data_IF_186142970162
#
_entry.id   IF_186142970162
#
_cell.length_a   1.000
_cell.length_b   1.000
_cell.length_c   1.000
_cell.angle_alpha   90.00
_cell.angle_beta   90.00
_cell.angle_gamma   90.00
#
_symmetry.space_group_name_H-M   'P 1'
#
loop_
_entity.id
_entity.type
_entity.pdbx_description
1 polymer ?
#
# COMPACT_ATOMS: atom_id res chain seq x y z
N UNK A 1 -12.86 11.39 0.75
CA UNK A 1 -12.86 12.36 1.29
C UNK A 1 -11.60 12.47 2.76
N UNK A 2 -11.52 13.34 3.48
CA UNK A 2 -10.37 13.15 4.25
C UNK A 2 -10.24 12.03 5.73
N UNK A 3 -10.91 12.29 5.86
CA UNK A 3 -11.03 10.75 6.50
C UNK A 3 -10.49 9.69 5.88
N UNK A 4 -10.81 9.06 4.78
CA UNK A 4 -10.29 8.27 4.10
C UNK A 4 -8.67 8.34 4.08
N UNK A 5 -8.62 9.61 3.97
CA UNK A 5 -7.01 10.27 3.15
C UNK A 5 -6.32 10.08 4.76
N UNK A 6 -6.73 10.00 6.09
CA UNK A 6 -5.86 9.72 7.50
C UNK A 6 -5.94 7.97 7.59
N UNK A 7 -7.31 7.50 7.45
CA UNK A 7 -7.03 5.88 7.55
C UNK A 7 -6.21 5.38 6.83
N UNK A 8 -6.39 6.02 5.25
CA UNK A 8 -5.24 5.29 4.88
C UNK A 8 -3.57 5.64 4.83
N UNK A 9 -3.49 6.81 5.31
CA UNK A 9 -1.60 7.49 6.38
C UNK A 9 -1.86 5.99 7.27
N UNK A 10 -2.66 6.13 8.51
CA UNK A 10 -2.37 6.14 9.90
C UNK A 10 -2.68 4.45 9.98
N UNK A 11 -3.78 3.96 9.30
CA UNK A 11 -3.70 2.69 9.80
C UNK A 11 -3.53 1.75 8.15
N UNK A 12 -3.59 1.67 7.00
CA UNK A 12 -3.18 1.17 5.99
C UNK A 12 -1.47 0.99 5.79
N UNK A 13 -1.24 2.27 5.75
CA UNK A 13 0.33 2.76 5.32
C UNK A 13 0.78 2.12 6.46
N UNK A 14 0.90 2.48 8.03
CA UNK A 14 1.28 2.20 9.09
C UNK A 14 1.46 0.49 9.38
N UNK A 15 0.50 0.02 8.87
CA UNK A 15 0.18 -1.78 9.26
C UNK A 15 1.38 -2.27 7.99
N UNK A 16 1.54 -1.65 6.89
CA UNK A 16 2.69 -1.93 5.83
C UNK A 16 3.67 -2.42 6.45
N UNK A 17 3.87 -1.01 7.34
CA UNK A 17 5.64 -1.21 7.91
C UNK A 17 5.85 -2.28 8.98
N UNK A 18 4.76 -3.22 9.16
CA UNK A 18 5.33 -4.06 10.01
C UNK A 18 6.08 -5.16 9.09
N UNK A 19 6.19 -5.01 7.85
CA UNK A 19 6.47 -6.06 7.07
C UNK A 19 8.55 -6.01 6.32
N UNK A 20 9.11 -6.73 7.12
CA UNK A 20 10.39 -5.88 6.59
C UNK A 20 10.86 -6.37 5.26
N UNK A 21 10.35 -7.34 4.57
CA UNK A 21 10.49 -7.31 3.05
C UNK A 21 9.78 -5.95 2.52
N UNK A 22 8.47 -5.79 2.78
CA UNK A 22 7.75 -4.83 2.24
C UNK A 22 9.08 -2.92 2.85
N UNK A 23 9.52 -2.95 3.73
CA UNK A 23 10.20 -2.27 4.16
C UNK A 23 11.77 -1.81 3.43
N UNK A 24 12.37 -2.84 3.02
CA UNK A 24 13.90 -2.98 2.37
C UNK A 24 13.94 -2.09 0.97
N UNK A 25 12.67 -2.08 0.01
CA UNK A 25 12.92 -1.47 -1.35
C UNK A 25 13.08 0.67 -0.62
N UNK A 26 12.06 0.52 0.60
CA UNK A 26 11.78 1.71 0.82
C UNK A 26 13.08 2.26 1.43
N UNK A 27 13.94 1.73 2.21
CA UNK A 27 15.07 2.14 2.79
C UNK A 27 16.35 1.87 1.88
N UNK A 28 16.47 0.86 1.01
CA UNK A 28 18.01 0.63 0.24
C UNK A 28 17.72 2.07 -0.87
N UNK A 29 17.13 2.29 -1.34
CA UNK A 29 16.55 3.21 -2.18
C UNK A 29 16.67 4.75 -1.55
N UNK A 30 17.02 4.48 -0.59
CA UNK A 30 17.04 5.95 0.43
C UNK A 30 15.80 7.05 0.58
N UNK A 31 14.16 6.46 -0.14
CA UNK A 31 13.41 7.14 -0.11
C UNK A 31 12.09 7.47 0.46
N UNK A 32 12.69 6.61 1.85
CA UNK A 32 12.17 7.29 3.27
C UNK A 32 13.46 8.30 4.34
N UNK A 33 14.06 8.26 4.65
CA UNK A 33 15.23 8.92 4.81
C UNK A 33 15.05 10.19 4.74
N UNK A 34 14.99 10.43 3.70
CA UNK A 34 15.52 12.04 3.40
C UNK A 34 14.62 12.63 2.30
N UNK A 35 13.19 12.06 2.36
CA UNK A 35 11.94 12.23 1.35
C UNK A 35 10.63 11.64 1.93
N UNK A 36 10.73 11.66 3.12
CA UNK A 36 9.29 10.74 3.74
C UNK A 36 7.74 11.60 3.50
N UNK A 37 8.05 12.51 3.62
CA UNK A 37 6.92 13.20 3.17
C UNK A 37 6.18 13.35 1.52
N UNK A 38 7.43 13.57 0.64
CA UNK A 38 7.08 13.51 -0.84
C UNK A 38 6.88 12.13 -0.95
N UNK A 39 7.45 11.12 0.00
CA UNK A 39 6.72 9.17 -1.00
C UNK A 39 5.20 9.17 -0.21
N UNK A 40 5.28 10.01 0.35
CA UNK A 40 3.46 9.80 1.36
C UNK A 40 3.17 11.09 0.28
N UNK A 41 3.25 12.14 0.34
CA UNK A 41 2.73 12.83 -1.33
C UNK A 41 2.16 12.35 -2.54
N UNK A 42 2.98 11.20 -2.74
CA UNK A 42 3.13 10.84 -3.85
C UNK A 42 1.98 9.41 -3.92
N UNK A 43 1.91 8.70 -2.81
CA UNK A 43 1.23 7.48 -2.54
C UNK A 43 -0.30 7.96 -2.11
N UNK A 44 0.06 9.56 -1.33
CA UNK A 44 -1.66 10.07 -1.58
C UNK A 44 -2.24 10.66 -2.63
N UNK A 45 -1.40 11.22 -3.74
CA UNK A 45 -1.62 11.62 -4.98
C UNK A 45 -2.45 10.77 -5.57
N UNK A 46 -1.56 8.92 -5.92
CA UNK A 46 -1.91 8.15 -6.51
C UNK A 46 -3.56 7.62 -6.33
N UNK A 47 -3.53 7.75 -4.62
CA UNK A 47 -4.99 7.05 -3.87
C UNK A 47 -6.02 8.27 -4.45
N UNK A 48 -5.88 9.28 -4.48
CA UNK A 48 -6.57 10.38 -4.54
C UNK A 48 -6.95 10.37 -6.68
N UNK A 49 -6.09 10.32 -7.19
CA UNK A 49 -6.21 9.77 -8.79
C UNK A 49 -6.90 8.63 -8.90
N UNK A 50 -6.93 7.15 -8.21
CA UNK A 50 -7.22 6.56 -8.93
C UNK A 50 -8.95 6.22 -8.09
N UNK A 51 -8.96 7.13 -7.07
CA UNK A 51 -10.86 7.64 -6.31
C UNK A 51 -11.29 8.18 -6.97
N UNK A 52 -11.19 9.35 -7.99
CA UNK A 52 -12.14 10.00 -8.67
C UNK A 52 -13.13 9.21 -9.37
N UNK A 53 -14.16 9.75 -9.93
CA UNK A 53 -15.16 9.14 -11.02
C UNK A 53 -14.47 8.89 -12.05
N UNK A 54 -15.08 7.69 -12.46
CA UNK A 54 -14.17 6.88 -14.18
C UNK A 54 -12.57 6.99 -13.98
N UNK A 55 -11.73 6.91 -12.76
CA UNK A 55 -10.79 7.30 -12.86
C UNK A 55 -10.16 6.22 -13.43
N UNK A 56 -10.72 4.77 -13.86
CA UNK A 56 -9.92 3.81 -14.55
C UNK A 56 -10.20 3.32 -16.02
N UNK A 57 -11.35 4.55 -15.84
CA UNK A 57 -11.47 4.47 -17.55
C UNK A 57 -10.26 4.84 -18.58
N UNK A 58 -10.17 4.00 -19.58
CA UNK A 58 -8.71 3.90 -20.34
C UNK A 58 -8.27 5.61 -21.02
N UNK A 59 -7.27 5.80 -20.10
CA UNK A 59 -6.01 6.84 -20.61
C UNK A 59 -6.54 7.78 -19.67
N UNK A 60 -7.62 7.91 -18.13
CA UNK A 60 -8.00 8.61 -17.19
C UNK A 60 -6.89 8.93 -16.27
N UNK A 61 -7.39 9.35 -15.29
CA UNK A 61 -6.03 9.89 -14.54
C UNK A 61 -5.52 8.63 -13.68
N UNK A 62 -6.16 7.77 -12.76
CA UNK A 62 -6.51 6.80 -12.20
C UNK A 62 -5.65 5.47 -12.75
N UNK A 63 -5.95 5.28 -14.13
CA UNK A 63 -5.69 4.04 -15.27
C UNK A 63 -3.93 4.61 -15.29
N UNK A 64 -3.70 5.52 -15.80
CA UNK A 64 -2.53 6.12 -16.31
C UNK A 64 -1.43 6.36 -14.99
N UNK A 65 -1.69 6.82 -14.22
CA UNK A 65 -1.00 6.63 -12.70
C UNK A 65 -0.92 5.56 -12.05
N UNK A 66 -1.65 4.25 -12.04
CA UNK A 66 -1.55 3.36 -11.87
C UNK A 66 -0.59 1.96 -12.85
N UNK A 67 -0.81 2.34 -14.04
CA UNK A 67 0.47 2.15 -15.08
C UNK A 67 1.99 2.76 -14.90
N UNK A 68 1.49 4.07 -14.50
CA UNK A 68 3.40 4.00 -14.33
C UNK A 68 3.56 3.70 -12.55
N UNK A 69 3.24 3.83 -11.92
CA UNK A 69 3.33 3.00 -10.81
C UNK A 69 3.83 1.49 -10.45
N UNK A 70 3.40 0.64 -11.49
CA UNK A 70 3.70 -0.56 -12.13
C UNK A 70 5.13 -0.26 -12.57
N UNK A 71 5.12 0.45 -13.35
CA UNK A 71 6.55 0.47 -13.90
C UNK A 71 7.52 0.77 -12.90
N UNK A 72 7.30 1.83 -12.50
CA UNK A 72 8.85 2.31 -10.92
C UNK A 72 8.57 0.98 -10.35
N UNK A 73 7.87 -0.09 -9.98
CA UNK A 73 7.73 -0.85 -9.25
C UNK A 73 8.74 -2.23 -9.95
N UNK A 74 8.82 -2.01 -11.32
CA UNK A 74 9.20 -2.76 -11.38
C UNK A 74 11.01 -2.28 -12.32
N UNK A 75 11.09 -0.95 -12.50
CA UNK A 75 12.36 -0.90 -12.52
C UNK A 75 13.15 -0.43 -11.33
N UNK A 76 12.54 -0.46 -9.83
CA UNK A 76 13.17 -0.45 -8.47
C UNK A 76 13.51 -1.96 -8.50
N UNK A 77 12.37 -3.23 -8.90
CA UNK A 77 12.74 -4.35 -9.35
C UNK A 77 14.03 -4.84 -9.77
N UNK A 78 14.38 -3.79 -10.94
CA UNK A 78 15.36 -4.49 -11.74
C UNK A 78 16.66 -3.96 -10.97
N UNK A 79 16.48 -2.34 -10.54
CA UNK A 79 17.36 -2.47 -9.74
C UNK A 79 17.96 -2.98 -8.50
N UNK A 80 17.26 -3.44 -7.54
CA UNK A 80 17.25 -3.95 -6.39
C UNK A 80 17.91 -5.40 -6.48
N UNK A 81 17.59 -6.30 -8.23
CA UNK A 81 18.03 -7.50 -7.77
C UNK A 81 19.34 -6.97 -8.43
N UNK A 82 20.09 -6.21 -8.69
CA UNK A 82 21.72 -6.23 -9.07
C UNK A 82 22.21 -5.51 -8.03
N UNK A 83 21.48 -4.81 -7.17
CA UNK A 83 22.55 -4.45 -5.75
C UNK A 83 22.67 -5.54 -4.98
N UNK A 84 23.76 -4.93 -4.45
CA UNK A 84 24.36 -6.61 -3.09
C UNK A 84 24.03 -5.99 -2.00
N UNK A 85 23.24 -5.08 -1.72
CA UNK A 85 22.75 -5.03 -0.39
C UNK A 85 21.48 -5.57 -0.19
N UNK A 86 20.52 -6.08 -1.43
CA UNK A 86 19.55 -6.86 -1.20
C UNK A 86 19.69 -8.62 -0.97
N UNK A 87 19.39 -8.86 0.36
CA UNK A 87 19.55 -10.29 0.40
C UNK A 87 18.08 -11.02 0.25
N UNK A 88 18.68 -12.06 -0.74
CA UNK A 88 17.18 -12.36 -1.22
C UNK A 88 16.83 -13.58 -0.90
N UNK A 89 17.75 -14.44 -0.24
CA UNK A 89 17.63 -15.49 0.83
C UNK A 89 16.51 -14.41 2.07
N UNK A 90 17.19 -13.71 2.39
CA UNK A 90 16.06 -13.25 3.64
C UNK A 90 14.73 -12.56 3.17
N UNK A 91 14.68 -11.58 2.08
CA UNK A 91 13.61 -10.66 1.36
C UNK A 91 12.92 -11.47 0.23
N UNK A 92 13.08 -12.70 -0.14
CA UNK A 92 12.94 -12.79 -1.65
C UNK A 92 13.21 -12.10 -2.66
N UNK A 93 12.02 -11.90 -3.25
CA UNK A 93 11.83 -11.19 -4.61
C UNK A 93 11.43 -9.96 -4.10
N UNK A 94 12.33 -8.76 -4.41
CA UNK A 94 11.84 -7.01 -4.20
C UNK A 94 10.34 -6.95 -4.55
N UNK A 95 9.77 -6.29 -4.29
CA UNK A 95 8.33 -6.03 -4.54
C UNK A 95 7.57 -7.08 -5.20
N UNK A 96 7.48 -8.27 -4.31
CA UNK A 96 6.99 -9.65 -4.49
C UNK A 96 5.46 -9.84 -4.55
N UNK A 97 4.93 -10.32 -5.15
CA UNK A 97 3.51 -10.43 -5.36
C UNK A 97 2.55 -10.86 -3.94
N UNK A 98 3.66 -11.00 -2.89
CA UNK A 98 2.53 -11.32 -1.67
C UNK A 98 2.88 -10.19 -0.82
N UNK A 99 3.87 -8.88 -1.22
CA UNK A 99 4.11 -7.67 -0.50
C UNK A 99 2.99 -6.58 -0.62
N UNK A 100 2.64 -6.79 -2.40
CA UNK A 100 1.51 -6.38 -3.37
C UNK A 100 0.02 -6.33 -2.81
N UNK A 101 0.24 -7.65 -3.05
CA UNK A 101 -1.29 -8.60 -2.34
C UNK A 101 -1.75 -7.86 -0.85
N UNK A 102 -0.84 -7.84 0.20
CA UNK A 102 -0.80 -7.03 1.17
C UNK A 102 -0.76 -5.65 1.24
N UNK A 103 -0.33 -5.23 0.64
CA UNK A 103 -0.49 -3.86 0.02
C UNK A 103 -1.98 -3.53 -0.26
N UNK A 104 -2.46 -4.46 -1.25
CA UNK A 104 -4.09 -4.35 -1.90
C UNK A 104 -4.68 -4.91 -0.83
N UNK A 105 -4.69 -5.40 0.18
CA UNK A 105 -5.45 -5.94 1.28
C UNK A 105 -5.84 -4.41 2.21
N UNK A 106 -4.53 -3.31 2.34
CA UNK A 106 -4.71 -2.27 3.24
C UNK A 106 -5.53 -1.53 2.69
N UNK A 107 -5.57 -1.16 1.32
CA UNK A 107 -6.54 -0.28 0.89
C UNK A 107 -7.94 -0.59 0.62
N UNK A 108 -7.86 -1.70 0.72
CA UNK A 108 -9.58 -2.72 0.74
C UNK A 108 -9.88 -2.80 2.10
N UNK A 109 -9.69 -3.92 2.59
CA UNK A 109 -10.35 -4.55 4.01
C UNK A 109 -9.89 -3.59 5.25
N UNK A 110 -8.28 -3.36 5.11
CA UNK A 110 -8.29 -2.48 6.30
C UNK A 110 -8.50 -0.81 6.66
N UNK A 111 -8.89 -0.61 5.17
CA UNK A 111 -9.46 0.68 4.89
C UNK A 111 -11.21 0.50 5.57
N UNK A 112 -11.80 -0.42 4.90
CA UNK A 112 -12.97 -0.93 5.49
C UNK A 112 -13.18 -1.43 7.07
N UNK A 113 -12.32 -1.18 8.00
CA UNK A 113 -11.99 -1.56 8.97
C UNK A 113 -11.80 -0.22 9.79
N UNK A 114 -10.97 0.56 9.08
CA UNK A 114 -10.73 2.02 9.72
C UNK A 114 -12.12 3.25 9.69
N UNK A 115 -12.55 2.94 8.49
CA UNK A 115 -14.15 3.32 8.13
C UNK A 115 -15.41 3.40 9.53
N UNK A 116 -15.27 1.97 9.88
CA UNK A 116 -15.90 1.25 11.03
C UNK A 116 -15.59 1.63 12.13
N UNK A 117 -14.16 2.04 12.45
CA UNK A 117 -13.76 2.02 13.86
C UNK A 117 -14.05 3.78 13.91
N UNK A 118 -14.13 4.87 12.96
CA UNK A 118 -14.71 6.13 13.32
C UNK A 118 -16.00 5.87 12.97
N UNK A 119 -17.22 4.99 12.70
CA UNK A 119 -18.66 5.40 13.24
C UNK A 119 -19.22 5.30 12.06
N UNK A 120 -18.58 5.01 10.78
CA UNK A 120 -18.69 4.78 9.67
C UNK A 120 -19.22 3.62 9.02
N UNK A 121 -20.72 3.08 8.65
CA UNK A 121 -20.63 1.74 8.40
C UNK A 121 -21.18 1.63 7.42
N UNK A 122 -20.46 1.24 6.39
CA UNK A 122 -20.57 0.87 4.86
C UNK A 122 -21.64 -0.44 4.59
N UNK A 123 -22.62 -0.22 3.70
CA UNK A 123 -23.63 -1.34 3.61
C UNK A 123 -22.81 -2.32 2.75
N UNK A 124 -23.63 -3.53 2.81
CA UNK A 124 -23.04 -4.92 2.42
C UNK A 124 -22.45 -4.24 0.69
N UNK A 125 -23.66 -3.98 0.21
CA UNK A 125 -23.42 -3.29 -1.17
C UNK A 125 -21.94 -2.63 -1.88
N UNK A 126 -21.80 -1.55 -0.70
CA UNK A 126 -20.51 -0.37 -0.88
C UNK A 126 -19.44 -1.43 -0.26
N UNK A 127 -19.77 -2.07 0.47
CA UNK A 127 -18.36 -3.16 0.86
C UNK A 127 -18.12 -3.99 -0.32
N UNK A 128 -19.17 -4.01 -0.96
CA UNK A 128 -18.70 -5.54 -2.16
C UNK A 128 -18.07 -4.49 -3.20
N UNK A 129 -18.66 -3.38 -3.37
CA UNK A 129 -18.09 -2.23 -4.51
C UNK A 129 -16.60 -1.89 -4.50
N UNK A 130 -16.36 -1.49 -3.10
CA UNK A 130 -15.15 -1.38 -2.44
C UNK A 130 -14.32 -2.62 -2.56
N UNK A 131 -14.37 -3.83 -2.58
CA UNK A 131 -13.30 -5.35 -2.68
C UNK A 131 -13.80 -4.80 -4.30
N UNK A 132 -14.69 -4.90 -5.14
CA UNK A 132 -14.65 -4.88 -6.45
C UNK A 132 -13.60 -4.00 -7.27
N UNK A 133 -12.89 -2.84 -7.12
CA UNK A 133 -12.94 -1.70 -7.06
C UNK A 133 -11.04 -1.87 -6.98
N UNK A 134 -10.78 -2.38 -5.48
CA UNK A 134 -9.32 -2.68 -5.34
C UNK A 134 -8.89 -3.70 -6.20
N UNK A 135 -9.68 -4.78 -6.29
CA UNK A 135 -9.26 -5.91 -6.90
C UNK A 135 -8.54 -5.40 -8.15
N UNK A 136 -9.61 -4.24 -9.13
CA UNK A 136 -9.14 -3.97 -10.45
C UNK A 136 -8.11 -3.16 -10.36
N UNK A 137 -8.16 -2.36 -9.26
CA UNK A 137 -6.90 -1.95 -8.90
C UNK A 137 -5.58 -2.78 -8.28
N UNK A 138 -5.32 -3.48 -8.23
CA UNK A 138 -4.69 -4.51 -7.94
C UNK A 138 -4.57 -5.04 -8.93
N UNK A 139 -5.13 -5.45 -9.74
CA UNK A 139 -5.04 -6.54 -11.20
C UNK A 139 -4.21 -5.55 -12.01
N UNK A 140 -4.38 -4.01 -12.22
CA UNK A 140 -4.09 -3.20 -12.82
C UNK A 140 -2.50 -2.63 -12.53
N UNK A 141 -1.89 -2.63 -11.54
CA UNK A 141 -0.86 -2.55 -10.52
C UNK A 141 0.08 -3.97 -11.08
N UNK A 142 -0.66 -4.87 -11.25
CA UNK A 142 0.13 -6.43 -11.64
C UNK A 142 0.20 -7.52 -10.28
N UNK A 143 -0.72 -7.04 -9.43
CA UNK A 143 -1.20 -8.38 -8.79
C UNK A 143 -1.55 -9.52 -9.29
N UNK A 144 -0.99 -10.22 -9.14
CA UNK A 144 -2.07 -11.98 -10.19
C UNK A 144 -3.27 -12.52 -9.48
N UNK A 145 -4.11 -12.48 -10.06
CA UNK A 145 -5.13 -12.98 -9.91
C UNK A 145 -5.84 -14.16 -8.97
N UNK A 146 -4.53 -15.22 -8.06
CA UNK A 146 -5.03 -15.43 -7.21
C UNK A 146 -4.55 -15.11 -6.05
N UNK A 147 -4.31 -13.88 -5.73
CA UNK A 147 -4.17 -12.91 -5.09
C UNK A 147 -5.00 -12.01 -4.53
N UNK A 148 -6.04 -11.74 -5.46
CA UNK A 148 -7.23 -10.50 -5.62
C UNK A 148 -8.62 -11.60 -5.34
N UNK A 149 -9.02 -11.17 -3.88
CA UNK A 149 -10.50 -11.22 -3.87
C UNK A 149 -11.49 -10.60 -3.74
N UNK A 150 -12.95 -11.16 -3.99
CA UNK A 150 -13.51 -10.59 -4.06
C UNK A 150 -14.39 -9.87 -3.00
N UNK A 151 -14.76 -11.07 -1.81
CA UNK A 151 -14.78 -10.34 -0.48
C UNK A 151 -13.94 -9.93 0.41
N UNK A 152 -15.11 -9.36 1.52
CA UNK A 152 -14.23 -8.72 2.62
C UNK A 152 -13.86 -9.86 3.70
N UNK A 153 -14.50 -11.28 3.64
CA UNK A 153 -14.71 -11.85 4.55
C UNK A 153 -13.44 -13.38 3.90
N UNK A 154 -12.93 -12.99 2.68
CA UNK A 154 -12.34 -13.72 1.59
C UNK A 154 -10.55 -12.84 1.95
N UNK A 155 -11.07 -11.37 2.27
CA UNK A 155 -9.49 -10.60 2.60
C UNK A 155 -9.24 -10.79 3.90
N UNK A 156 -10.02 -10.62 4.77
CA UNK A 156 -9.88 -10.88 6.28
C UNK A 156 -8.77 -12.39 6.65
N UNK A 157 -9.16 -13.29 5.63
CA UNK A 157 -8.47 -14.51 5.82
C UNK A 157 -7.56 -14.95 4.96
N UNK A 158 -7.70 -13.95 3.88
CA UNK A 158 -6.14 -13.62 3.23
C UNK A 158 -5.06 -13.07 4.12
N UNK A 159 -5.97 -12.29 4.72
CA UNK A 159 -4.33 -10.98 5.46
C UNK A 159 -3.83 -11.83 6.43
N UNK A 160 -5.13 -12.52 7.43
CA UNK A 160 -3.95 -13.42 8.33
C UNK A 160 -3.37 -14.43 7.92
N UNK A 161 -3.68 -15.20 6.52
CA UNK A 161 -2.14 -16.49 6.44
C UNK A 161 -1.13 -15.35 5.92
N UNK A 162 -1.37 -13.81 5.49
CA UNK A 162 0.12 -13.80 4.81
C UNK A 162 0.82 -12.79 5.83
N UNK A 163 -0.14 -12.34 6.95
CA UNK A 163 0.45 -12.14 7.96
C UNK A 163 1.14 -13.00 9.32
N UNK A 164 0.36 -14.20 8.97
CA UNK A 164 0.98 -15.64 9.89
C UNK A 164 2.39 -15.66 9.08
N UNK A 165 2.68 -16.03 7.85
CA UNK A 165 3.89 -16.36 6.67
C UNK A 165 4.86 -14.87 7.20
N UNK A 166 4.59 -13.95 7.39
CA UNK A 166 5.87 -12.63 7.87
C UNK A 166 6.95 -13.24 8.79
N UNK A 167 8.05 -12.62 8.19
CA UNK A 167 8.74 -12.36 9.26
C UNK A 167 8.49 -11.04 10.45
N UNK A 168 9.00 -11.31 12.03
CA UNK A 168 8.53 -10.81 12.64
C UNK A 168 9.11 -8.89 12.67
N UNK A 169 8.79 -8.46 13.05
CA UNK A 169 8.92 -6.78 12.48
C UNK A 169 10.14 -6.79 13.11
N UNK A 170 10.86 -5.93 12.87
CA UNK A 170 12.68 -5.70 12.90
C UNK A 170 12.78 -3.71 12.85
N UNK A 171 13.60 -3.36 13.00
CA UNK A 171 14.55 -2.41 13.22
C UNK A 171 13.79 -1.54 11.93
N UNK A 172 13.50 -2.33 10.63
CA UNK A 172 12.99 -1.18 9.32
C UNK A 172 11.96 -0.99 10.00
N UNK A 173 10.82 -1.83 10.36
CA UNK A 173 9.74 -1.56 10.68
C UNK A 173 9.32 -0.19 11.71
N UNK A 174 10.48 0.05 12.82
CA UNK A 174 10.51 0.99 13.57
C UNK A 174 10.63 2.35 12.87
N UNK A 175 11.85 2.32 12.09
CA UNK A 175 12.52 3.15 11.84
C UNK A 175 10.99 3.83 10.52
N UNK A 176 10.65 3.01 10.35
CA UNK A 176 9.81 3.54 8.85
C UNK A 176 8.15 4.28 10.02
N UNK A 177 7.91 3.46 11.09
CA UNK A 177 6.64 3.73 11.90
C UNK A 177 7.21 5.41 12.49
N UNK A 178 7.94 5.14 12.84
CA UNK A 178 8.65 6.68 13.37
C UNK A 178 8.95 8.10 12.23
N UNK A 179 9.39 7.68 11.53
CA UNK A 179 9.39 8.69 10.54
C UNK A 179 7.81 9.15 9.88
N UNK A 180 7.13 8.18 9.52
CA UNK A 180 5.57 8.66 9.18
C UNK A 180 4.94 9.26 10.33
N UNK A 181 5.47 8.94 11.87
CA UNK A 181 4.54 9.22 12.77
C UNK A 181 4.91 10.94 12.70
N UNK A 182 6.18 11.15 12.52
CA UNK A 182 6.86 12.33 12.56
C UNK A 182 6.29 13.40 11.29
N UNK A 183 6.00 12.64 9.96
CA UNK A 183 5.66 13.33 9.03
C UNK A 183 5.05 14.84 9.40
N UNK A 184 3.81 14.43 10.19
CA UNK A 184 3.08 15.95 10.23
C UNK A 184 3.68 17.02 10.76
N UNK A 185 4.92 16.56 11.36
CA UNK A 185 5.43 17.81 12.45
C UNK A 185 6.59 18.59 11.33
N UNK A 186 6.66 18.22 10.64
CA UNK A 186 7.65 18.37 9.49
C UNK A 186 7.01 19.11 8.61
N UNK A 187 6.04 18.99 8.41
CA UNK A 187 5.25 20.14 7.08
C UNK A 187 5.58 21.52 7.71
N UNK A 188 5.71 22.26 6.22
CA UNK A 188 5.40 23.85 6.67
C UNK A 188 4.67 24.77 6.71
N UNK A 189 3.45 23.58 6.59
CA UNK A 189 2.62 24.56 6.73
C UNK A 189 1.71 24.17 8.47
N UNK A 190 1.17 24.83 9.68
CA UNK A 190 0.75 24.63 10.39
C UNK A 190 -0.90 24.69 10.66
N UNK A 191 -1.89 24.07 10.21
CA UNK A 191 -3.02 24.53 10.71
C UNK A 191 -3.61 24.79 11.83
#
# INVERSE_FOLDING_TARGET
GSNGTYIMRDLSLMTGYQYPGFNQPLIITGALKKYAGKRLAETHKWWLDVTQLNSFNRFNTGFTSTVYVRFIHALVRFQLNKSSEWDRDVWGEPINQYDQAMTNLAFCSVLLLGVRAIGIFPSKAESDALMHFWKYAGWLMGVDEKWLVDKESEAWKLLQWLDYAHPKMDESSRALALSLSNEPFERHYKY
#
